data_IF_482140707590
#
_entry.id   IF_482140707590
#
_cell.length_a   1.000
_cell.length_b   1.000
_cell.length_c   1.000
_cell.angle_alpha   90.00
_cell.angle_beta   90.00
_cell.angle_gamma   90.00
#
_symmetry.space_group_name_H-M   'P 1'
#
loop_
_entity.id
_entity.type
_entity.pdbx_description
1 polymer ?
#
# COMPACT_ATOMS: atom_id res chain seq x y z
N UNK A 1 3.94 1.95 8.58
CA UNK A 1 3.84 0.55 7.23
C UNK A 1 2.83 0.87 6.56
N UNK A 2 1.16 1.23 7.18
CA UNK A 2 0.49 1.27 6.32
C UNK A 2 0.94 1.93 4.76
N UNK A 3 1.06 3.27 4.91
CA UNK A 3 1.73 4.39 3.83
C UNK A 3 2.72 4.07 3.24
N UNK A 4 4.20 3.37 3.94
CA UNK A 4 5.35 2.58 3.23
C UNK A 4 4.86 1.66 2.60
N UNK A 5 3.89 0.76 2.80
CA UNK A 5 3.65 -0.29 1.44
C UNK A 5 2.83 0.59 0.38
N UNK A 6 1.51 1.04 0.49
CA UNK A 6 0.86 1.37 -0.57
C UNK A 6 1.13 2.56 -1.22
N UNK A 7 2.54 3.00 -0.55
CA UNK A 7 3.72 3.92 -1.77
C UNK A 7 4.59 3.09 -2.98
N UNK A 8 4.95 2.12 -2.42
CA UNK A 8 5.63 0.84 -2.70
C UNK A 8 4.62 -0.01 -4.03
N UNK A 9 3.75 0.40 -3.90
CA UNK A 9 2.39 -0.31 -4.35
C UNK A 9 1.26 0.68 -5.21
N UNK A 10 2.01 1.89 -5.14
CA UNK A 10 1.16 2.80 -5.98
C UNK A 10 0.61 2.81 -7.31
N UNK A 11 -0.99 2.48 -7.40
CA UNK A 11 -1.51 2.43 -8.40
C UNK A 11 -1.48 0.89 -9.40
N UNK A 12 -0.83 -0.04 -8.17
CA UNK A 12 -0.89 -1.44 -8.70
C UNK A 12 -2.36 -2.23 -8.30
N UNK A 13 -3.27 -1.34 -7.39
CA UNK A 13 -4.32 -2.21 -7.48
C UNK A 13 -4.39 -3.63 -6.52
N UNK A 14 -3.10 -3.81 -6.01
CA UNK A 14 -3.21 -5.08 -5.75
C UNK A 14 -4.11 -6.01 -4.59
N UNK A 15 -4.75 -6.85 -4.46
CA UNK A 15 -6.06 -7.44 -3.85
C UNK A 15 -5.69 -7.72 -2.48
N UNK A 16 -4.20 -8.39 -2.03
CA UNK A 16 -3.64 -8.45 -1.19
C UNK A 16 -3.51 -7.39 -0.20
N UNK A 17 -2.59 -6.35 -0.56
CA UNK A 17 -2.20 -5.46 -0.18
C UNK A 17 -4.13 -4.26 0.47
N UNK A 18 -4.86 -4.28 -0.49
CA UNK A 18 -6.06 -3.83 -0.21
C UNK A 18 -6.55 -5.01 0.74
N UNK A 19 -6.94 -6.05 0.96
CA UNK A 19 -7.02 -6.95 1.76
C UNK A 19 -7.10 -6.40 3.21
N UNK A 20 -5.46 -6.36 3.47
CA UNK A 20 -4.77 -5.70 4.29
C UNK A 20 -5.06 -4.64 5.46
N UNK A 21 -5.25 -3.34 4.33
CA UNK A 21 -5.14 -2.06 4.82
C UNK A 21 -6.91 -2.20 5.28
N UNK A 22 -8.14 -2.95 4.61
CA UNK A 22 -8.87 -3.13 4.89
C UNK A 22 -8.97 -3.65 6.40
N UNK A 23 -8.22 -4.32 6.09
CA UNK A 23 -8.39 -4.71 8.11
C UNK A 23 -7.93 -4.35 9.24
N UNK A 24 -7.41 -3.11 8.98
CA UNK A 24 -6.39 -1.94 9.75
C UNK A 24 -7.18 -1.38 9.79
N UNK A 25 -8.11 -1.10 8.70
CA UNK A 25 -9.35 0.38 8.40
C UNK A 25 -10.37 -0.23 9.89
N UNK A 26 -10.18 -1.35 10.04
CA UNK A 26 -11.82 -1.81 11.31
C UNK A 26 -11.23 -1.88 12.42
N UNK A 27 -9.93 -1.66 12.71
CA UNK A 27 -9.48 -1.44 13.65
C UNK A 27 -10.40 -0.30 14.87
N UNK A 28 -10.84 -0.56 15.78
CA UNK A 28 -11.17 0.45 16.77
C UNK A 28 -10.56 0.25 17.96
N UNK A 29 -9.18 0.14 18.43
CA UNK A 29 -8.66 0.19 19.48
C UNK A 29 -8.64 1.11 20.61
N UNK A 30 -8.26 1.19 21.38
CA UNK A 30 -8.23 2.47 22.22
C UNK A 30 -6.82 3.29 21.76
N UNK A 31 -5.98 2.64 21.24
CA UNK A 31 -4.74 2.95 20.63
C UNK A 31 -4.72 3.67 19.43
N UNK A 32 -5.69 3.65 18.31
CA UNK A 32 -6.36 3.44 17.47
C UNK A 32 -6.42 4.80 17.49
N UNK A 33 -5.88 6.08 16.87
CA UNK A 33 -6.15 7.82 16.86
C UNK A 33 -7.05 7.86 15.62
N UNK A 34 -7.78 8.91 15.59
CA UNK A 34 -8.11 9.29 14.55
C UNK A 34 -7.36 9.49 13.22
N UNK A 35 -6.29 9.83 13.21
CA UNK A 35 -5.34 10.28 12.25
C UNK A 35 -4.67 9.11 11.76
N UNK A 36 -5.11 7.48 12.37
CA UNK A 36 -4.64 5.90 12.24
C UNK A 36 -5.54 6.08 10.79
N UNK A 37 -6.73 6.01 11.11
CA UNK A 37 -7.75 6.25 9.97
C UNK A 37 -7.78 6.80 8.50
N UNK A 38 -7.15 8.23 8.76
CA UNK A 38 -6.59 9.03 7.68
C UNK A 38 -5.84 8.16 6.88
N UNK A 39 -4.41 7.83 7.81
CA UNK A 39 -3.43 7.22 7.17
C UNK A 39 -3.81 6.10 6.63
N UNK A 40 -4.56 5.34 6.82
CA UNK A 40 -5.05 4.27 6.18
C UNK A 40 -6.11 4.63 5.12
N UNK A 41 -6.66 5.61 4.92
CA UNK A 41 -7.64 5.85 3.88
C UNK A 41 -6.91 6.31 2.52
N UNK A 42 -6.00 7.16 3.05
CA UNK A 42 -4.64 7.49 2.34
C UNK A 42 -4.11 6.29 1.49
N UNK A 43 -3.61 5.55 2.20
CA UNK A 43 -2.68 4.17 1.80
C UNK A 43 -3.36 3.43 0.82
N UNK A 44 -5.22 3.48 0.87
CA UNK A 44 -6.09 2.53 0.21
C UNK A 44 -5.84 3.64 -1.31
N UNK A 45 -5.94 5.29 -1.17
CA UNK A 45 -6.02 5.65 -2.60
C UNK A 45 -4.67 5.67 -2.93
N UNK A 46 -3.59 5.71 -2.81
CA UNK A 46 -2.66 5.73 -3.05
C UNK A 46 -2.68 4.22 -4.01
N UNK A 47 -2.96 3.11 -3.03
CA UNK A 47 -3.24 1.72 -4.39
C UNK A 47 -3.97 1.78 -5.09
N UNK A 48 -4.63 2.39 -5.24
CA UNK A 48 -5.64 2.75 -6.96
C UNK A 48 -5.05 3.90 -7.69
N UNK A 49 -4.04 4.33 -7.20
CA UNK A 49 -3.47 5.69 -7.80
C UNK A 49 -4.27 6.16 -9.55
N UNK A 50 -4.67 6.62 -9.67
CA UNK A 50 -5.31 7.01 -11.20
C UNK A 50 -5.62 6.39 -11.78
N UNK A 51 -6.32 5.52 -11.28
CA UNK A 51 -7.36 4.07 -11.55
C UNK A 51 -6.07 2.76 -12.02
N UNK A 52 -4.94 2.66 -11.45
CA UNK A 52 -3.80 2.11 -12.30
C UNK A 52 -2.91 2.54 -13.06
N UNK A 53 -3.11 4.07 -13.72
CA UNK A 53 -2.64 4.23 -14.87
C UNK A 53 -1.08 5.33 -14.04
N UNK A 54 -1.57 5.50 -13.05
CA UNK A 54 -0.45 6.50 -12.48
C UNK A 54 0.43 5.82 -11.24
N UNK A 55 1.90 6.19 -10.97
CA UNK A 55 2.45 5.07 -10.11
C UNK A 55 3.36 6.89 -9.59
N UNK A 56 4.45 6.82 -8.25
CA UNK A 56 5.01 7.47 -8.27
C UNK A 56 6.44 7.93 -7.93
N UNK A 57 6.91 8.86 -8.49
CA UNK A 57 8.15 8.68 -9.37
C UNK A 57 9.23 8.66 -8.07
N UNK A 58 10.30 8.60 -8.16
CA UNK A 58 11.68 8.05 -7.37
C UNK A 58 12.59 9.50 -7.59
N UNK A 59 12.51 10.46 -8.35
CA UNK A 59 13.48 11.43 -8.83
C UNK A 59 13.42 12.34 -7.34
N UNK A 60 14.79 13.14 -7.48
CA UNK A 60 14.76 13.80 -6.05
C UNK A 60 13.75 14.71 -5.75
N UNK A 61 13.45 15.94 -6.99
CA UNK A 61 12.08 16.10 -6.57
C UNK A 61 10.75 15.89 -6.01
N UNK A 62 10.03 14.51 -6.48
CA UNK A 62 9.39 13.74 -6.14
C UNK A 62 9.28 12.77 -4.80
N UNK A 63 10.57 12.77 -4.49
CA UNK A 63 10.90 12.38 -3.08
C UNK A 63 10.71 13.62 -2.12
N UNK A 64 10.86 14.83 -2.83
CA UNK A 64 11.07 15.76 -1.66
C UNK A 64 9.27 15.84 -1.36
N UNK A 65 8.60 16.32 -2.54
CA UNK A 65 7.33 16.41 -1.99
C UNK A 65 6.07 15.35 -1.56
N UNK A 66 6.68 13.49 -1.61
CA UNK A 66 6.26 13.04 -0.83
C UNK A 66 6.89 12.79 0.58
N UNK A 67 7.98 13.08 1.21
CA UNK A 67 8.34 13.56 2.63
C UNK A 67 7.59 14.69 3.02
N UNK A 68 7.44 15.86 2.00
CA UNK A 68 6.54 17.17 2.59
C UNK A 68 4.80 16.67 2.66
N UNK A 69 4.81 16.06 1.74
CA UNK A 69 3.03 15.37 2.03
C UNK A 69 3.19 14.61 3.02
N UNK A 70 3.73 13.53 3.51
CA UNK A 70 3.52 11.94 4.28
C UNK A 70 3.83 12.42 5.75
N UNK A 71 5.27 12.84 5.60
CA UNK A 71 6.21 13.09 7.11
C UNK A 71 5.07 13.90 8.03
N UNK A 72 4.61 15.50 8.16
CA UNK A 72 3.66 15.60 8.85
C UNK A 72 2.58 15.03 9.77
N UNK A 73 2.44 15.04 10.95
CA UNK A 73 1.91 14.16 12.03
C UNK A 73 0.38 14.41 11.90
N UNK A 74 0.16 12.96 11.68
CA UNK A 74 -1.56 13.08 11.72
C UNK A 74 -2.31 13.53 12.83
N UNK A 75 -3.52 14.18 12.72
CA UNK A 75 -4.19 14.53 14.21
C UNK A 75 -4.59 13.59 14.46
N UNK A 76 -4.37 13.83 16.22
CA UNK A 76 -4.86 12.54 17.32
C UNK A 76 -5.85 12.32 17.58
N UNK A 77 -7.11 13.23 17.68
CA UNK A 77 -8.69 13.24 17.76
C UNK A 77 -9.17 13.87 16.83
N UNK A 78 -10.59 14.46 16.70
CA UNK A 78 -11.18 15.32 15.84
C UNK A 78 -11.20 16.25 15.94
N UNK A 79 -10.70 16.92 17.45
CA UNK A 79 -10.06 18.50 17.92
C UNK A 79 -8.95 18.99 17.80
N UNK A 80 -7.76 18.48 17.23
CA UNK A 80 -6.58 18.35 16.98
C UNK A 80 -6.54 19.47 15.84
N UNK A 81 -6.21 20.62 15.99
CA UNK A 81 -6.21 22.02 15.41
C UNK A 81 -5.05 21.71 13.98
N UNK A 82 -4.44 20.45 13.38
CA UNK A 82 -3.82 20.37 12.83
C UNK A 82 -3.99 20.64 11.16
N UNK A 83 -5.23 21.12 10.87
CA UNK A 83 -5.63 21.29 9.89
C UNK A 83 -5.02 22.22 9.24
N UNK A 84 -4.35 22.73 9.19
CA UNK A 84 -2.89 23.86 8.45
C UNK A 84 -1.91 22.49 7.95
N UNK A 85 -1.84 21.18 8.08
CA UNK A 85 -0.86 20.41 7.89
C UNK A 85 -1.77 19.61 6.69
N UNK A 86 -3.03 19.45 6.88
CA UNK A 86 -3.77 18.67 6.17
C UNK A 86 -3.44 19.02 4.22
N UNK A 87 -3.40 20.66 4.34
CA UNK A 87 -3.32 20.95 2.69
C UNK A 87 -2.16 20.38 1.93
N UNK A 88 -0.68 20.39 3.06
CA UNK A 88 0.59 19.67 2.37
C UNK A 88 0.16 18.30 2.29
N UNK A 89 -0.79 17.35 2.49
CA UNK A 89 -1.10 16.12 2.03
C UNK A 89 -1.91 15.63 0.21
N UNK A 90 -1.49 16.77 0.44
CA UNK A 90 -2.00 16.98 -1.55
C UNK A 90 -0.65 17.21 -2.33
N UNK A 91 0.56 17.54 -1.68
CA UNK A 91 1.74 18.06 -2.82
C UNK A 91 2.46 16.36 -2.94
N UNK A 92 1.30 14.89 -2.64
CA UNK A 92 2.09 13.94 -3.54
C UNK A 92 2.01 13.70 -5.15
N UNK A 93 0.62 15.14 -5.53
CA UNK A 93 0.79 15.27 -6.89
C UNK A 93 1.94 15.42 -7.61
N UNK A 94 2.78 15.79 -7.10
CA UNK A 94 4.21 16.43 -7.77
C UNK A 94 4.93 15.31 -8.22
N UNK A 95 4.56 14.41 -7.03
CA UNK A 95 5.15 13.13 -7.31
C UNK A 95 4.75 11.85 -7.96
N UNK A 96 4.02 12.71 -8.42
CA UNK A 96 2.62 11.50 -9.66
C UNK A 96 3.28 11.40 -11.05
N UNK A 97 3.28 10.16 -11.74
CA UNK A 97 3.62 9.69 -13.07
C UNK A 97 2.88 8.81 -13.24
N UNK A 98 3.06 9.18 -14.83
CA UNK A 98 2.09 7.68 -15.74
C UNK A 98 2.94 6.47 -15.50
N UNK A 99 2.13 5.45 -15.23
CA UNK A 99 2.76 3.97 -15.30
C UNK A 99 3.03 3.55 -16.72
N UNK A 100 4.11 3.59 -17.38
CA UNK A 100 4.15 3.06 -18.37
C UNK A 100 5.19 1.85 -18.34
N UNK A 101 5.51 1.34 -19.26
CA UNK A 101 6.55 0.12 -19.67
C UNK A 101 7.45 0.81 -20.63
N UNK A 102 8.73 1.23 -21.02
CA UNK A 102 9.85 1.74 -21.47
C UNK A 102 10.77 0.58 -21.70
N UNK A 103 10.64 0.18 -23.00
CA UNK A 103 11.66 -0.52 -23.53
C UNK A 103 13.12 -0.17 -24.15
N UNK A 104 14.22 -0.68 -23.68
CA UNK A 104 15.20 0.74 -23.94
C UNK A 104 16.12 -0.47 -24.32
N UNK A 105 16.77 -0.28 -25.95
CA UNK A 105 17.95 -0.99 -26.05
C UNK A 105 19.19 -0.92 -25.36
N UNK A 106 19.57 -2.15 -24.80
CA UNK A 106 20.83 -2.73 -23.47
C UNK A 106 22.01 -2.26 -24.42
N UNK A 107 22.05 -1.51 -25.92
CA UNK A 107 23.17 -1.03 -25.68
C UNK A 107 23.48 0.36 -26.40
N UNK A 108 22.27 0.75 -27.15
CA UNK A 108 22.20 2.09 -27.25
C UNK A 108 22.01 2.85 -26.14
N UNK A 109 20.97 2.34 -25.10
CA UNK A 109 20.67 3.02 -24.42
C UNK A 109 18.94 3.91 -24.77
N UNK A 110 18.63 3.63 -26.16
CA UNK A 110 17.97 4.55 -26.55
C UNK A 110 16.53 3.63 -26.57
N UNK A 111 15.30 4.62 -26.37
CA UNK A 111 13.79 4.10 -25.78
C UNK A 111 14.08 3.16 -27.68
N UNK A 112 13.38 1.94 -27.59
CA UNK A 112 12.94 0.78 -28.64
C UNK A 112 11.55 0.40 -28.37
N UNK A 113 10.79 0.39 -29.88
CA UNK A 113 9.41 0.04 -29.94
C UNK A 113 9.38 -1.61 -30.03
N UNK A 114 8.83 -2.27 -28.96
CA UNK A 114 8.68 -3.73 -28.87
C UNK A 114 7.09 -4.11 -28.89
N UNK A 115 6.82 -4.92 -29.79
CA UNK A 115 5.52 -5.63 -29.61
C UNK A 115 5.51 -6.26 -28.30
N UNK A 116 4.78 -6.16 -27.04
CA UNK A 116 4.27 -6.62 -26.43
C UNK A 116 3.28 -7.35 -26.71
N UNK A 117 3.08 -8.77 -26.07
CA UNK A 117 2.18 -10.03 -26.02
C UNK A 117 1.32 -10.26 -24.95
N UNK A 118 0.51 -9.31 -24.36
CA UNK A 118 -0.29 -9.58 -23.17
C UNK A 118 -1.31 -11.05 -22.76
N UNK A 119 -0.61 -11.52 -22.18
CA UNK A 119 -1.48 -12.78 -21.43
C UNK A 119 -2.41 -12.77 -20.56
N UNK A 120 -3.97 -12.58 -20.32
CA UNK A 120 -4.88 -12.01 -19.43
C UNK A 120 -5.05 -13.26 -18.54
N UNK A 121 -5.25 -14.09 -17.78
CA UNK A 121 -5.65 -15.16 -17.02
C UNK A 121 -6.55 -14.64 -16.25
N UNK A 122 -8.21 -14.87 -16.50
CA UNK A 122 -8.94 -15.29 -15.91
C UNK A 122 -9.35 -15.79 -15.18
N UNK A 123 -9.05 -15.63 -13.82
CA UNK A 123 -9.10 -16.78 -12.89
C UNK A 123 -10.78 -16.61 -12.36
N UNK A 124 -11.29 -17.47 -12.42
CA UNK A 124 -12.78 -17.44 -12.28
C UNK A 124 -13.04 -17.31 -11.06
N UNK A 125 -14.38 -16.77 -10.74
CA UNK A 125 -14.58 -16.20 -9.35
C UNK A 125 -14.72 -17.03 -8.32
N UNK A 126 -14.55 -18.44 -8.56
CA UNK A 126 -14.45 -19.36 -7.48
C UNK A 126 -13.36 -19.30 -7.06
N UNK A 127 -12.03 -19.23 -7.70
CA UNK A 127 -10.95 -19.42 -6.99
C UNK A 127 -10.76 -18.16 -6.37
N UNK A 128 -11.02 -16.84 -7.10
CA UNK A 128 -10.77 -15.69 -6.25
C UNK A 128 -11.32 -15.79 -4.56
N UNK A 129 -13.02 -16.40 -4.81
CA UNK A 129 -13.54 -16.72 -3.17
C UNK A 129 -12.59 -17.31 -2.44
N UNK A 130 -11.93 -18.28 -2.79
CA UNK A 130 -11.58 -19.48 -1.95
C UNK A 130 -10.36 -18.74 -1.45
N UNK A 131 -9.30 -18.20 -2.39
CA UNK A 131 -8.33 -17.65 -1.30
C UNK A 131 -8.73 -16.45 -1.00
N UNK A 132 -9.63 -15.66 -1.09
CA UNK A 132 -10.40 -14.80 -0.17
C UNK A 132 -10.64 -15.25 1.25
N UNK A 133 -11.11 -16.12 0.90
CA UNK A 133 -11.87 -16.64 2.56
C UNK A 133 -10.24 -17.21 3.40
N UNK A 134 -9.26 -17.76 2.60
CA UNK A 134 -7.89 -18.31 3.20
C UNK A 134 -7.14 -17.01 3.52
N UNK A 135 -7.03 -15.61 2.94
CA UNK A 135 -6.16 -14.42 3.12
C UNK A 135 -7.26 -13.81 4.20
N UNK A 136 -8.12 -14.16 4.00
CA UNK A 136 -9.34 -13.05 5.71
C UNK A 136 -8.80 -14.16 7.04
N UNK A 137 -8.71 -15.55 6.82
CA UNK A 137 -8.82 -16.45 7.77
C UNK A 137 -7.27 -15.92 8.49
N UNK A 138 -6.38 -15.99 7.32
CA UNK A 138 -4.57 -15.67 7.89
C UNK A 138 -4.70 -14.07 8.62
N UNK A 139 -5.70 -13.21 7.58
CA UNK A 139 -5.18 -11.68 8.67
C UNK A 139 -5.86 -11.97 10.46
N UNK A 140 -6.91 -12.63 10.31
CA UNK A 140 -7.38 -12.84 11.52
C UNK A 140 -7.07 -13.38 12.61
N UNK A 141 -5.92 -13.96 12.39
CA UNK A 141 -4.90 -15.22 13.15
C UNK A 141 -3.38 -13.89 13.35
N UNK A 142 -3.37 -13.50 13.12
CA UNK A 142 -2.01 -12.23 12.74
C UNK A 142 -2.61 -11.19 13.71
N UNK A 143 -4.00 -11.04 13.31
CA UNK A 143 -4.18 -9.70 14.33
C UNK A 143 -5.20 -10.24 15.78
N UNK A 144 -5.44 -11.73 15.82
CA UNK A 144 -5.84 -11.97 17.23
C UNK A 144 -3.83 -12.22 18.16
N UNK A 145 -2.86 -12.74 17.53
CA UNK A 145 -1.50 -12.83 18.07
C UNK A 145 -0.96 -11.10 18.48
N UNK A 146 -1.60 -10.03 17.73
CA UNK A 146 -0.79 -9.04 17.87
C UNK A 146 -1.62 -8.76 19.08
N UNK A 147 -2.80 -8.76 19.65
CA UNK A 147 -4.33 -8.43 20.23
C UNK A 147 -3.51 -9.25 21.49
N UNK A 148 -3.25 -10.43 21.37
CA UNK A 148 -2.97 -11.22 22.32
C UNK A 148 -1.69 -11.27 23.80
N UNK A 149 -0.82 -9.59 22.95
CA UNK A 149 0.12 -9.49 23.64
C UNK A 149 1.36 -10.18 23.95
N UNK A 150 1.56 -10.67 23.02
CA UNK A 150 2.80 -12.01 22.87
C UNK A 150 3.81 -11.54 23.46
N UNK A 151 4.22 -12.22 24.99
CA UNK A 151 5.86 -12.23 24.91
C UNK A 151 6.24 -13.30 24.77
N UNK A 152 7.79 -13.30 24.54
CA UNK A 152 8.31 -15.04 24.29
C UNK A 152 8.33 -15.25 22.87
N UNK A 153 9.73 -14.83 22.18
CA UNK A 153 9.74 -15.50 20.42
C UNK A 153 9.89 -15.17 19.54
N UNK A 154 10.84 -13.96 19.14
CA UNK A 154 10.62 -13.59 17.76
C UNK A 154 11.38 -14.24 16.35
N UNK A 155 11.84 -15.79 16.89
CA UNK A 155 12.71 -16.23 15.72
C UNK A 155 11.64 -17.34 15.06
N UNK A 156 10.59 -17.61 15.12
CA UNK A 156 9.81 -18.83 14.69
C UNK A 156 8.72 -18.34 13.78
N UNK A 157 8.49 -16.99 14.05
CA UNK A 157 7.34 -16.36 12.93
C UNK A 157 7.69 -15.86 11.85
N UNK A 158 9.08 -15.56 11.64
CA UNK A 158 10.12 -15.27 10.38
C UNK A 158 10.02 -16.45 9.13
N UNK A 159 9.81 -17.20 10.18
CA UNK A 159 9.89 -18.86 9.14
C UNK A 159 8.62 -19.48 8.80
N UNK A 160 7.56 -19.08 9.43
CA UNK A 160 6.18 -19.26 9.15
C UNK A 160 5.58 -18.34 7.68
N UNK A 161 5.65 -16.97 7.80
CA UNK A 161 5.54 -16.56 6.69
C UNK A 161 5.78 -16.41 5.41
N UNK A 162 7.49 -17.06 5.51
CA UNK A 162 8.00 -17.27 4.18
C UNK A 162 7.56 -18.57 3.20
N UNK A 163 6.72 -19.54 4.37
CA UNK A 163 6.48 -20.95 3.46
C UNK A 163 4.87 -21.00 2.80
N UNK A 164 4.47 -19.71 3.27
CA UNK A 164 2.65 -19.40 2.36
C UNK A 164 2.71 -18.72 1.49
N UNK A 165 4.18 -18.19 0.87
CA UNK A 165 3.68 -17.63 -0.32
C UNK A 165 4.79 -17.80 -1.95
N UNK A 166 4.96 -19.34 -1.18
CA UNK A 166 5.25 -20.14 -2.55
C UNK A 166 3.93 -20.80 -3.40
#
# INVERSE_FOLDING_TARGET
AALALSLVMAGSGNLKCLRLLRVLRRRVDNDVTYGFHMAVGMAIGFLFLGGGRLTLGTSKPAIAALLAALFPRFPHDPRDCRYHLQAFRHLYVLAAEARCVDAVDVDTGHAALVPLKVALHTTSLSDERASAADADAAARVAAAHIASGGGEGEDDVAASAAAAAV
#
